data_IF_696818699179
#
_entry.id   IF_696818699179
#
_cell.length_a   1.000
_cell.length_b   1.000
_cell.length_c   1.000
_cell.angle_alpha   90.00
_cell.angle_beta   90.00
_cell.angle_gamma   90.00
#
_symmetry.space_group_name_H-M   'P 1'
#
loop_
_entity.id
_entity.type
_entity.pdbx_description
1 polymer ?
#
# COMPACT_ATOMS: atom_id res chain seq x y z
N UNK A 1 -25.25 -14.20 -13.37
CA UNK A 1 -25.18 -13.73 -12.37
C UNK A 1 -25.55 -12.62 -11.92
N UNK A 2 -26.92 -12.48 -11.60
CA UNK A 2 -28.11 -11.28 -11.40
C UNK A 2 -27.44 -10.28 -9.82
N UNK A 3 -26.80 -8.94 -10.36
CA UNK A 3 -26.46 -8.34 -9.63
C UNK A 3 -27.09 -7.82 -8.99
N UNK A 4 -27.55 -7.51 -7.83
CA UNK A 4 -28.39 -7.17 -6.65
C UNK A 4 -27.90 -5.52 -6.71
N UNK A 5 -28.17 -4.55 -7.47
CA UNK A 5 -27.86 -3.14 -7.63
C UNK A 5 -28.63 -2.53 -6.73
N UNK A 6 -27.90 -2.82 -5.12
CA UNK A 6 -27.88 -1.53 -3.99
C UNK A 6 -26.31 -0.85 -4.09
N UNK A 7 -26.37 0.09 -5.17
CA UNK A 7 -25.35 1.63 -4.85
C UNK A 7 -24.91 1.78 -3.49
N UNK A 8 -24.33 1.25 -2.92
CA UNK A 8 -23.85 1.97 -1.86
C UNK A 8 -22.45 1.76 -2.20
N UNK A 9 -22.05 3.27 -1.42
CA UNK A 9 -20.71 4.01 -1.71
C UNK A 9 -19.82 3.41 -0.83
N UNK A 10 -19.01 2.11 -1.39
CA UNK A 10 -18.39 1.42 -0.23
C UNK A 10 -16.80 2.39 -0.68
N UNK A 11 -15.80 3.34 0.39
CA UNK A 11 -14.71 3.48 -0.01
C UNK A 11 -13.75 2.43 0.79
N UNK A 12 -13.38 2.29 0.29
CA UNK A 12 -12.25 0.82 0.80
C UNK A 12 -11.04 1.52 1.42
N UNK A 13 -11.64 0.43 2.65
CA UNK A 13 -11.26 0.84 4.43
C UNK A 13 -10.25 -0.66 4.22
N UNK A 14 -8.72 -0.23 3.90
CA UNK A 14 -7.48 -1.17 4.03
C UNK A 14 -7.25 -2.36 5.45
N UNK A 15 -8.13 -3.38 4.70
CA UNK A 15 -8.55 -4.02 6.38
C UNK A 15 -7.09 -5.07 5.81
N UNK A 16 -5.93 -4.95 6.26
CA UNK A 16 -4.33 -6.03 6.19
C UNK A 16 -5.28 -7.09 7.20
N UNK A 17 -4.85 -8.70 6.17
CA UNK A 17 -4.80 -9.81 6.28
C UNK A 17 -3.43 -10.43 5.65
N UNK A 18 -2.41 -11.06 6.34
CA UNK A 18 -1.57 -11.74 6.36
C UNK A 18 -2.14 -13.51 6.17
N UNK A 19 -1.37 -13.72 4.80
CA UNK A 19 -1.43 -15.34 4.44
C UNK A 19 -0.62 -15.67 3.61
N UNK A 20 0.05 -16.76 4.59
CA UNK A 20 1.43 -17.93 3.46
C UNK A 20 0.84 -18.65 3.02
N UNK A 21 1.17 -18.41 1.65
CA UNK A 21 1.06 -19.61 0.33
C UNK A 21 1.90 -19.81 -0.51
N UNK A 22 1.91 -21.53 -0.15
CA UNK A 22 2.99 -22.34 -1.20
C UNK A 22 3.02 -22.27 -2.56
N UNK A 23 4.78 -22.57 -3.14
CA UNK A 23 4.96 -22.63 -4.48
C UNK A 23 4.87 -24.07 -4.90
N UNK A 24 4.21 -24.67 -5.76
CA UNK A 24 4.81 -25.63 -6.91
C UNK A 24 3.74 -25.26 -8.00
N UNK A 25 4.53 -25.29 -9.36
CA UNK A 25 5.38 -26.40 -9.96
C UNK A 25 5.44 -25.57 -11.28
N UNK A 26 6.58 -25.58 -11.89
CA UNK A 26 6.69 -25.06 -13.27
C UNK A 26 7.36 -25.93 -14.42
N UNK A 27 6.74 -26.46 -15.26
CA UNK A 27 6.74 -27.36 -16.20
C UNK A 27 7.86 -26.65 -17.62
N UNK A 28 8.95 -27.09 -17.85
CA UNK A 28 9.89 -26.00 -19.03
C UNK A 28 9.31 -26.70 -20.19
N UNK A 29 9.73 -25.47 -21.22
CA UNK A 29 9.45 -25.71 -22.62
C UNK A 29 10.89 -25.21 -23.33
N UNK A 30 11.71 -26.12 -23.74
CA UNK A 30 12.92 -25.98 -24.65
C UNK A 30 12.62 -25.38 -26.42
N UNK A 31 12.33 -24.40 -26.55
CA UNK A 31 12.81 -24.40 -28.42
C UNK A 31 13.98 -23.60 -28.41
N UNK A 32 15.05 -24.13 -29.12
CA UNK A 32 15.37 -24.14 -30.29
C UNK A 32 15.38 -23.71 -31.15
N UNK A 33 15.43 -22.25 -31.72
CA UNK A 33 16.19 -21.87 -33.18
C UNK A 33 16.95 -21.17 -33.92
N UNK A 34 17.58 -21.21 -34.58
CA UNK A 34 18.26 -20.07 -35.03
C UNK A 34 18.14 -19.57 -36.56
N UNK A 35 18.26 -18.58 -36.43
CA UNK A 35 18.50 -17.74 -37.59
C UNK A 35 19.82 -16.46 -37.49
N UNK A 36 20.61 -16.82 -38.37
CA UNK A 36 21.72 -15.79 -38.35
C UNK A 36 21.47 -14.72 -39.59
N UNK A 37 21.60 -13.27 -39.35
CA UNK A 37 21.62 -12.19 -40.33
C UNK A 37 21.59 -10.73 -39.62
N UNK A 38 22.55 -10.24 -39.82
CA UNK A 38 23.24 -8.80 -39.44
C UNK A 38 24.84 -8.48 -39.75
N UNK A 39 24.67 -8.47 -41.21
CA UNK A 39 25.91 -7.09 -41.27
C UNK A 39 25.96 -6.05 -42.27
N UNK A 40 24.29 -5.70 -42.28
CA UNK A 40 24.01 -4.60 -42.70
C UNK A 40 23.74 -3.34 -41.86
N UNK A 41 22.62 -3.96 -40.65
CA UNK A 41 22.39 -3.38 -39.71
C UNK A 41 23.41 -2.60 -38.79
N UNK A 42 24.59 -3.02 -39.07
CA UNK A 42 26.08 -2.35 -37.86
C UNK A 42 26.31 -0.92 -38.34
N UNK A 43 26.15 -0.80 -40.13
CA UNK A 43 26.86 0.71 -40.65
C UNK A 43 24.94 1.65 -40.57
N UNK A 44 24.09 1.46 -40.29
CA UNK A 44 23.83 2.42 -39.96
C UNK A 44 23.15 2.75 -38.71
N UNK A 45 23.70 2.27 -37.51
CA UNK A 45 23.51 2.46 -36.12
C UNK A 45 24.94 3.30 -35.75
N UNK A 46 26.09 2.98 -36.77
CA UNK A 46 26.97 3.94 -36.56
C UNK A 46 27.18 5.11 -36.50
N UNK A 47 26.24 5.47 -37.84
CA UNK A 47 26.18 7.07 -38.31
C UNK A 47 24.96 7.76 -37.19
N UNK A 48 23.80 6.84 -36.92
CA UNK A 48 22.69 7.54 -35.78
C UNK A 48 23.46 7.66 -34.42
N UNK A 49 24.54 7.36 -33.99
CA UNK A 49 24.84 7.35 -32.62
C UNK A 49 26.23 8.38 -32.74
N UNK A 50 26.95 8.54 -33.82
CA UNK A 50 27.96 10.03 -33.95
C UNK A 50 26.71 11.16 -34.12
N UNK A 51 25.83 11.43 -34.47
CA UNK A 51 25.31 12.41 -34.66
C UNK A 51 24.35 12.71 -33.31
N UNK A 52 24.12 11.42 -32.69
CA UNK A 52 23.48 11.62 -31.16
C UNK A 52 25.04 12.42 -30.21
N UNK A 53 25.99 11.58 -30.26
CA UNK A 53 26.99 12.15 -29.66
C UNK A 53 27.10 13.91 -30.05
N UNK A 54 27.42 14.03 -31.56
CA UNK A 54 27.77 15.67 -31.49
C UNK A 54 26.80 16.55 -30.95
N UNK A 55 25.18 16.07 -31.04
CA UNK A 55 24.22 17.06 -29.90
C UNK A 55 24.28 16.85 -28.22
N UNK A 56 24.84 15.72 -28.06
CA UNK A 56 25.14 15.43 -26.22
C UNK A 56 26.42 16.59 -25.94
N UNK A 57 27.50 16.49 -26.58
CA UNK A 57 28.67 17.54 -26.78
C UNK A 57 28.14 18.90 -26.39
N UNK A 58 27.31 19.07 -27.90
CA UNK A 58 26.97 20.54 -27.73
C UNK A 58 25.62 21.50 -26.52
N UNK A 59 25.01 20.20 -26.12
CA UNK A 59 24.39 19.83 -24.81
C UNK A 59 24.92 20.55 -23.79
N UNK A 60 26.16 19.55 -23.48
CA UNK A 60 27.00 19.48 -22.28
C UNK A 60 27.36 21.02 -22.17
N UNK A 61 27.80 21.76 -23.54
CA UNK A 61 28.75 22.54 -23.69
C UNK A 61 28.00 23.76 -23.36
N UNK A 62 26.49 23.93 -23.69
CA UNK A 62 25.52 24.88 -23.49
C UNK A 62 25.11 24.76 -21.90
N UNK A 63 24.96 23.97 -20.72
CA UNK A 63 24.68 23.51 -19.35
C UNK A 63 25.85 24.33 -18.85
N UNK A 64 27.44 23.66 -19.08
CA UNK A 64 28.44 24.37 -18.51
C UNK A 64 28.40 26.14 -18.67
N UNK A 65 28.52 26.84 -19.49
CA UNK A 65 28.15 28.08 -20.06
C UNK A 65 26.67 28.57 -19.12
N UNK A 66 25.52 28.07 -18.89
CA UNK A 66 24.85 28.37 -17.94
C UNK A 66 25.07 28.52 -16.13
N UNK A 67 25.61 27.56 -16.06
CA UNK A 67 26.35 27.42 -14.81
C UNK A 67 27.38 28.10 -14.51
N UNK A 68 28.01 28.51 -14.94
CA UNK A 68 29.37 30.01 -15.36
C UNK A 68 28.23 31.20 -15.04
N UNK A 69 27.37 31.40 -15.80
CA UNK A 69 26.33 32.89 -15.49
C UNK A 69 25.51 32.51 -14.31
N UNK A 70 25.02 31.38 -13.94
CA UNK A 70 24.47 31.49 -12.45
C UNK A 70 25.70 31.38 -11.02
N UNK A 71 26.67 30.99 -11.36
CA UNK A 71 27.74 31.52 -10.44
C UNK A 71 27.98 32.72 -10.13
N UNK A 72 28.14 33.35 -11.20
CA UNK A 72 28.38 35.24 -11.64
C UNK A 72 27.19 35.81 -10.52
N UNK A 73 26.15 35.17 -11.24
CA UNK A 73 24.93 35.94 -10.45
C UNK A 73 24.96 35.57 -9.28
N UNK A 74 25.12 34.59 -8.44
CA UNK A 74 25.27 34.06 -7.19
C UNK A 74 26.23 34.49 -6.03
N UNK A 75 27.32 35.13 -6.79
CA UNK A 75 28.40 36.01 -6.30
C UNK A 75 28.51 37.37 -6.11
N UNK A 76 27.40 37.95 -7.29
CA UNK A 76 26.92 39.29 -7.24
C UNK A 76 25.83 39.67 -6.06
N UNK A 77 24.94 38.15 -6.02
CA UNK A 77 23.98 38.45 -4.91
C UNK A 77 24.70 38.36 -3.45
N UNK A 78 25.25 37.48 -3.18
CA UNK A 78 25.95 37.45 -1.85
C UNK A 78 26.80 38.46 -1.41
N UNK A 79 26.92 39.85 -2.26
CA UNK A 79 27.50 41.06 -1.74
C UNK A 79 26.64 41.64 -1.49
N UNK A 80 25.73 41.62 -1.23
CA UNK A 80 24.66 42.68 -1.24
C UNK A 80 23.37 42.53 0.03
N UNK A 81 24.09 41.56 0.70
CA UNK A 81 22.62 40.77 2.34
C UNK A 81 23.82 41.53 3.90
N UNK A 82 22.78 42.10 4.12
CA UNK A 82 23.74 42.76 5.58
C UNK A 82 22.81 41.88 6.75
N UNK A 83 22.92 42.09 7.82
CA UNK A 83 22.85 40.76 9.08
C UNK A 83 21.78 40.68 9.56
N UNK A 84 20.79 39.44 9.37
CA UNK A 84 19.13 39.42 9.35
C UNK A 84 19.53 38.31 10.95
N UNK A 85 18.16 39.00 11.91
CA UNK A 85 18.41 38.28 13.30
C UNK A 85 17.47 37.00 12.80
N UNK A 86 17.77 36.27 13.72
CA UNK A 86 17.13 34.86 13.77
C UNK A 86 15.90 34.68 15.03
N UNK A 87 14.69 34.14 14.24
CA UNK A 87 13.63 33.92 15.14
C UNK A 87 13.46 32.36 15.47
N UNK A 88 13.79 32.43 17.42
CA UNK A 88 13.52 31.12 17.78
C UNK A 88 12.31 30.89 17.35
N UNK A 89 12.58 28.86 17.01
CA UNK A 89 11.25 28.44 17.26
C UNK A 89 10.75 27.78 18.70
N UNK A 90 9.49 27.53 18.42
CA UNK A 90 8.79 26.90 19.27
C UNK A 90 8.66 25.55 19.94
N UNK A 91 9.10 24.69 20.67
CA UNK A 91 9.07 23.43 20.52
C UNK A 91 7.89 22.96 20.27
N UNK A 92 7.26 22.27 19.69
CA UNK A 92 6.05 21.26 20.40
C UNK A 92 5.73 20.14 21.28
N UNK A 93 4.94 19.90 21.87
CA UNK A 93 4.80 18.47 22.39
C UNK A 93 4.49 17.43 21.98
N UNK A 94 5.54 17.08 22.11
CA UNK A 94 5.75 15.16 21.98
C UNK A 94 5.26 13.98 22.41
N UNK A 95 4.27 13.73 21.82
CA UNK A 95 3.17 12.79 22.16
C UNK A 95 3.51 11.34 22.75
N UNK A 96 3.64 11.48 23.92
CA UNK A 96 3.51 10.04 24.51
C UNK A 96 2.74 8.66 24.45
N UNK A 97 2.57 8.55 23.07
CA UNK A 97 1.70 6.87 23.02
C UNK A 97 2.48 5.96 22.61
N UNK A 98 2.10 4.60 23.61
CA UNK A 98 3.13 3.82 23.74
C UNK A 98 3.81 2.83 22.06
N UNK A 99 4.34 2.92 21.99
CA UNK A 99 5.20 2.15 20.81
C UNK A 99 4.91 1.36 20.12
N UNK A 100 4.13 0.30 21.40
CA UNK A 100 4.01 -1.20 20.99
C UNK A 100 2.83 -1.35 20.47
N UNK A 101 2.61 -2.75 19.80
CA UNK A 101 1.21 -2.69 19.04
C UNK A 101 0.36 -3.18 20.02
N UNK A 102 -0.73 -2.33 20.08
CA UNK A 102 -2.09 -3.02 21.18
C UNK A 102 -2.40 -4.42 20.79
N UNK A 103 -2.02 -5.05 21.87
CA UNK A 103 -2.69 -6.26 22.09
C UNK A 103 -3.69 -6.52 22.66
N UNK A 104 -4.53 -7.31 21.99
CA UNK A 104 -5.94 -7.64 22.24
C UNK A 104 -5.83 -8.25 23.88
N UNK A 105 -6.27 -8.11 24.79
CA UNK A 105 -6.88 -9.42 26.03
C UNK A 105 -7.16 -10.64 25.45
N UNK A 106 -6.08 -11.54 26.29
CA UNK A 106 -5.70 -13.17 25.75
C UNK A 106 -7.14 -13.59 26.27
N UNK A 107 -8.14 -13.26 27.04
CA UNK A 107 -9.63 -13.72 27.22
C UNK A 107 -10.65 -13.51 26.18
N UNK A 108 -10.01 -12.18 25.81
CA UNK A 108 -10.94 -11.82 24.23
C UNK A 108 -10.80 -12.80 23.06
N UNK A 109 -9.38 -12.54 23.01
CA UNK A 109 -8.90 -13.60 21.60
C UNK A 109 -9.64 -15.05 22.12
N UNK A 110 -9.51 -15.73 23.08
CA UNK A 110 -10.11 -17.24 23.58
C UNK A 110 -11.11 -17.36 22.67
N UNK A 111 -12.27 -15.90 23.38
CA UNK A 111 -13.07 -16.30 22.89
C UNK A 111 -13.82 -16.13 21.64
N UNK A 112 -13.34 -15.39 21.34
CA UNK A 112 -12.97 -14.75 19.87
C UNK A 112 -12.86 -15.99 18.78
N UNK A 113 -12.28 -16.59 19.08
CA UNK A 113 -11.74 -18.04 18.63
C UNK A 113 -12.85 -19.67 18.91
N UNK A 114 -13.44 -19.30 20.19
CA UNK A 114 -14.62 -19.87 20.56
C UNK A 114 -15.35 -19.74 19.63
N UNK A 115 -15.78 -18.73 19.53
CA UNK A 115 -17.26 -18.31 18.20
C UNK A 115 -16.95 -18.34 17.05
N UNK A 116 -15.39 -18.39 16.71
CA UNK A 116 -15.51 -18.73 15.39
C UNK A 116 -15.51 -19.85 14.71
N UNK A 117 -15.26 -20.66 15.97
CA UNK A 117 -14.97 -22.55 15.80
C UNK A 117 -16.64 -22.83 15.90
N UNK A 118 -17.74 -22.33 16.74
CA UNK A 118 -18.88 -22.86 16.76
C UNK A 118 -19.73 -22.29 15.43
N UNK A 119 -18.98 -21.37 15.28
CA UNK A 119 -19.90 -20.31 13.78
C UNK A 119 -19.30 -21.57 12.57
N UNK A 120 -18.47 -21.95 12.63
CA UNK A 120 -18.34 -22.69 10.95
C UNK A 120 -18.53 -24.18 11.60
N UNK A 121 -18.46 -24.46 13.02
CA UNK A 121 -19.48 -25.68 13.19
C UNK A 121 -20.80 -25.96 12.65
N UNK A 122 -21.35 -24.61 12.56
CA UNK A 122 -22.97 -24.67 12.15
C UNK A 122 -22.89 -24.27 10.90
N UNK A 123 -22.08 -23.73 10.28
CA UNK A 123 -21.96 -23.68 9.13
C UNK A 123 -21.98 -24.75 8.11
N UNK A 124 -21.13 -25.60 8.69
CA UNK A 124 -20.39 -26.51 7.91
C UNK A 124 -19.48 -26.31 7.00
N UNK A 125 -18.64 -27.83 6.31
CA UNK A 125 -17.54 -27.41 5.81
C UNK A 125 -17.88 -26.75 4.27
N UNK A 126 -18.85 -26.83 3.68
CA UNK A 126 -19.09 -26.44 2.33
C UNK A 126 -20.14 -24.71 2.60
N UNK A 127 -19.88 -24.04 2.99
CA UNK A 127 -20.96 -22.94 3.73
C UNK A 127 -20.83 -22.44 2.31
N UNK A 128 -19.84 -22.46 1.68
CA UNK A 128 -18.82 -21.63 0.77
C UNK A 128 -19.47 -21.70 -0.55
N UNK A 129 -20.47 -22.97 -0.54
CA UNK A 129 -21.04 -22.84 -2.14
C UNK A 129 -22.35 -22.40 -1.99
N UNK A 130 -22.52 -22.50 -3.83
CA UNK A 130 -24.01 -21.29 -3.82
C UNK A 130 -25.07 -21.74 -3.18
N UNK A 131 -25.42 -23.32 -3.18
CA UNK A 131 -26.34 -23.82 -2.67
C UNK A 131 -26.67 -23.31 -1.57
N UNK A 132 -25.84 -22.92 -0.63
CA UNK A 132 -26.37 -22.58 0.51
C UNK A 132 -26.16 -20.97 1.39
N UNK A 133 -25.93 -20.55 -0.29
CA UNK A 133 -25.84 -18.81 -0.27
C UNK A 133 -27.33 -18.14 -0.35
N UNK A 134 -27.78 -17.61 0.76
CA UNK A 134 -29.13 -17.22 0.30
C UNK A 134 -29.39 -16.19 -0.85
N UNK A 135 -30.60 -16.49 -1.70
CA UNK A 135 -31.15 -15.79 -2.98
C UNK A 135 -31.34 -13.95 -2.74
N UNK A 136 -30.87 -13.64 -3.19
CA UNK A 136 -31.90 -12.08 -3.62
C UNK A 136 -33.29 -12.00 -2.68
N UNK A 137 -33.89 -12.69 -3.40
CA UNK A 137 -35.02 -12.81 -2.87
C UNK A 137 -35.98 -13.21 -2.03
N UNK A 138 -34.67 -14.15 -1.47
CA UNK A 138 -35.04 -14.03 0.51
C UNK A 138 -34.39 -13.16 1.03
N UNK A 139 -33.62 -12.65 0.73
CA UNK A 139 -33.05 -11.51 1.46
C UNK A 139 -34.27 -10.19 1.43
N UNK A 140 -34.61 -10.14 0.72
CA UNK A 140 -35.43 -8.94 0.46
C UNK A 140 -37.00 -9.29 0.93
N UNK A 141 -37.46 -10.50 0.85
CA UNK A 141 -38.37 -10.92 1.49
C UNK A 141 -38.35 -10.78 2.99
N UNK A 142 -37.23 -11.85 3.66
CA UNK A 142 -37.31 -11.36 5.08
C UNK A 142 -36.84 -9.96 5.82
N UNK A 143 -35.98 -9.16 4.55
CA UNK A 143 -35.89 -7.70 4.70
C UNK A 143 -36.95 -6.73 5.02
N UNK A 144 -38.37 -7.11 4.25
CA UNK A 144 -39.65 -6.74 4.14
C UNK A 144 -40.70 -6.96 5.87
N UNK A 145 -40.10 -8.41 6.05
CA UNK A 145 -41.03 -8.75 7.24
C UNK A 145 -39.39 -8.38 8.94
N UNK A 146 -38.50 -8.60 8.75
CA UNK A 146 -38.08 -7.63 9.37
C UNK A 146 -38.59 -6.59 9.94
N UNK A 147 -38.48 -5.49 9.43
CA UNK A 147 -38.38 -3.69 9.00
C UNK A 147 -40.40 -3.64 9.60
N UNK A 148 -41.42 -4.41 9.42
CA UNK A 148 -42.79 -4.24 9.40
C UNK A 148 -42.94 -5.12 10.79
N UNK A 149 -41.78 -5.65 10.99
CA UNK A 149 -42.72 -6.49 12.91
C UNK A 149 -42.06 -5.58 13.83
N UNK A 150 -43.31 -5.03 14.17
CA UNK A 150 -42.89 -4.81 15.26
C UNK A 150 -43.58 -5.29 16.76
N UNK A 151 -43.88 -7.04 16.71
CA UNK A 151 -43.90 -7.75 17.53
C UNK A 151 -42.34 -8.21 18.50
N UNK A 152 -42.67 -8.22 19.95
CA UNK A 152 -41.69 -8.79 20.57
C UNK A 152 -41.75 -10.55 21.01
N UNK A 153 -40.86 -11.27 20.68
CA UNK A 153 -39.68 -11.26 19.67
C UNK A 153 -39.32 -11.28 18.75
N UNK A 154 -38.67 -10.39 17.97
CA UNK A 154 -38.71 -10.17 16.29
C UNK A 154 -38.70 -11.66 15.35
N UNK A 155 -39.06 -11.71 14.79
CA UNK A 155 -39.03 -13.03 13.79
C UNK A 155 -37.73 -13.21 13.25
N UNK A 156 -37.24 -14.78 13.74
CA UNK A 156 -36.14 -15.04 13.21
C UNK A 156 -35.62 -15.80 12.13
N UNK A 157 -34.65 -15.17 11.33
CA UNK A 157 -34.51 -15.88 9.95
C UNK A 157 -34.16 -17.37 9.86
N UNK A 158 -33.63 -18.06 10.62
CA UNK A 158 -32.96 -19.24 10.45
C UNK A 158 -33.25 -20.19 12.15
N UNK A 159 -33.27 -21.26 12.25
CA UNK A 159 -33.03 -22.20 13.46
C UNK A 159 -31.57 -22.26 13.66
N UNK A 160 -31.35 -23.00 14.39
CA UNK A 160 -29.85 -23.67 14.39
C UNK A 160 -29.90 -25.24 13.44
N UNK A 161 -30.78 -25.71 13.27
CA UNK A 161 -30.70 -26.79 12.45
C UNK A 161 -30.34 -26.39 11.25
N UNK A 162 -30.98 -25.20 10.84
CA UNK A 162 -30.83 -24.86 9.17
C UNK A 162 -30.10 -23.42 9.65
N UNK A 163 -28.98 -23.19 10.23
CA UNK A 163 -28.54 -22.08 10.06
C UNK A 163 -27.75 -21.50 8.82
N UNK A 164 -28.22 -20.29 8.68
CA UNK A 164 -27.61 -19.64 7.10
C UNK A 164 -27.14 -18.07 7.52
N UNK A 165 -26.26 -17.87 7.03
CA UNK A 165 -26.13 -16.37 6.97
C UNK A 165 -26.18 -15.57 5.60
N UNK A 166 -26.29 -14.42 5.72
CA UNK A 166 -26.04 -13.54 4.23
C UNK A 166 -24.55 -13.00 4.58
N UNK A 167 -23.53 -14.06 3.00
CA UNK A 167 -22.40 -13.55 2.23
C UNK A 167 -22.30 -12.30 1.05
N UNK A 168 -23.52 -11.80 0.78
CA UNK A 168 -23.76 -11.07 -0.34
C UNK A 168 -23.83 -9.98 0.01
N UNK A 169 -24.88 -9.48 0.81
CA UNK A 169 -25.32 -7.88 1.88
C UNK A 169 -23.69 -7.33 2.41
N UNK A 170 -24.32 -6.66 3.48
CA UNK A 170 -23.22 -6.02 4.65
C UNK A 170 -23.46 -6.87 5.93
N UNK A 171 -22.01 -7.13 6.54
CA UNK A 171 -22.20 -7.71 7.27
C UNK A 171 -23.03 -7.72 8.44
N UNK A 172 -23.61 -6.64 8.50
CA UNK A 172 -25.30 -6.25 9.35
C UNK A 172 -26.19 -5.76 8.23
N UNK A 173 -26.00 -6.48 7.48
CA UNK A 173 -27.80 -7.39 6.58
C UNK A 173 -29.06 -7.57 7.72
N UNK A 174 -29.71 -7.31 7.57
CA UNK A 174 -31.28 -7.24 8.50
C UNK A 174 -31.26 -9.00 9.13
N UNK A 175 -30.45 -10.45 7.98
CA UNK A 175 -30.81 -11.48 7.70
C UNK A 175 -29.47 -11.65 8.92
N UNK A 176 -28.36 -11.08 8.82
CA UNK A 176 -27.43 -11.33 9.75
C UNK A 176 -27.40 -10.65 10.96
N UNK A 177 -28.21 -9.90 11.15
CA UNK A 177 -28.60 -9.21 12.56
C UNK A 177 -29.67 -10.19 13.31
N UNK A 178 -30.50 -10.42 12.37
CA UNK A 178 -31.29 -11.82 13.08
C UNK A 178 -30.54 -12.90 13.40
N UNK A 179 -29.76 -13.60 12.70
CA UNK A 179 -28.68 -15.04 12.66
C UNK A 179 -27.84 -14.62 14.15
N UNK A 180 -27.44 -13.74 13.93
CA UNK A 180 -26.29 -13.01 15.04
C UNK A 180 -27.07 -13.05 15.95
N UNK A 181 -28.50 -13.00 16.61
CA UNK A 181 -29.10 -13.29 17.61
C UNK A 181 -29.56 -14.74 17.94
N UNK A 182 -29.96 -15.37 17.09
CA UNK A 182 -30.09 -16.86 17.01
C UNK A 182 -28.59 -17.28 17.47
N UNK A 183 -27.41 -17.31 16.74
CA UNK A 183 -26.07 -17.98 16.94
C UNK A 183 -25.76 -17.13 18.75
N UNK A 184 -25.73 -15.95 19.20
CA UNK A 184 -25.47 -15.80 20.88
C UNK A 184 -26.36 -16.79 21.32
N UNK A 185 -27.09 -16.26 21.29
CA UNK A 185 -28.10 -17.25 21.89
C UNK A 185 -27.98 -18.71 22.35
N UNK A 186 -27.77 -19.55 21.64
CA UNK A 186 -27.58 -20.92 21.34
C UNK A 186 -26.13 -21.04 21.51
N UNK A 187 -24.67 -19.75 21.23
CA UNK A 187 -23.48 -20.04 21.73
C UNK A 187 -23.38 -20.25 23.24
N UNK A 188 -24.06 -18.81 23.95
CA UNK A 188 -24.89 -18.70 25.30
C UNK A 188 -25.04 -19.92 26.28
N UNK A 189 -25.92 -20.38 25.61
CA UNK A 189 -26.28 -21.69 26.36
C UNK A 189 -25.37 -22.88 26.14
N UNK A 190 -24.59 -23.14 25.30
CA UNK A 190 -24.19 -24.27 24.81
C UNK A 190 -22.64 -24.51 25.67
N UNK A 191 -22.20 -22.99 25.87
CA UNK A 191 -20.62 -22.67 26.62
C UNK A 191 -20.83 -22.45 28.19
N UNK A 192 -21.66 -22.45 28.18
CA UNK A 192 -22.65 -21.73 29.91
C UNK A 192 -21.74 -20.92 30.49
N UNK A 193 -21.63 -19.38 29.21
CA UNK A 193 -21.46 -18.03 29.61
C UNK A 193 -22.35 -17.34 30.13
N UNK A 194 -22.40 -16.14 30.74
CA UNK A 194 -23.29 -15.52 31.38
C UNK A 194 -24.02 -14.69 30.15
N UNK A 195 -25.51 -14.34 30.08
CA UNK A 195 -25.66 -13.50 29.36
C UNK A 195 -25.24 -12.19 28.91
N UNK A 196 -24.51 -11.88 29.89
CA UNK A 196 -24.02 -10.77 29.95
C UNK A 196 -23.03 -10.60 28.51
N UNK A 197 -22.25 -11.16 27.90
CA UNK A 197 -21.39 -11.67 27.34
C UNK A 197 -22.21 -11.81 25.61
N UNK A 198 -23.44 -11.65 25.71
CA UNK A 198 -24.52 -11.64 24.77
C UNK A 198 -24.10 -10.63 23.40
N UNK A 199 -23.80 -9.32 23.87
CA UNK A 199 -23.57 -7.92 22.79
C UNK A 199 -22.08 -8.30 22.10
N UNK A 200 -21.27 -8.70 23.32
CA UNK A 200 -19.78 -9.47 22.90
C UNK A 200 -19.21 -10.41 21.85
N UNK A 201 -20.35 -11.41 22.01
CA UNK A 201 -20.27 -12.79 20.69
C UNK A 201 -21.34 -12.14 19.62
N UNK A 202 -22.30 -11.41 19.64
CA UNK A 202 -22.36 -10.53 18.19
C UNK A 202 -21.84 -9.75 17.60
N UNK A 203 -20.81 -9.01 18.16
CA UNK A 203 -19.83 -8.46 17.32
C UNK A 203 -18.52 -9.34 16.71
N UNK A 204 -18.24 -10.06 17.59
CA UNK A 204 -17.55 -11.34 17.01
C UNK A 204 -17.94 -11.97 15.84
N UNK A 205 -19.08 -12.27 16.22
CA UNK A 205 -19.70 -13.05 14.89
C UNK A 205 -20.01 -11.91 14.06
N UNK A 206 -20.25 -10.51 13.87
CA UNK A 206 -19.74 -9.65 12.67
C UNK A 206 -18.97 -9.03 12.31
N UNK A 207 -17.37 -9.38 12.88
CA UNK A 207 -16.35 -9.55 12.97
C UNK A 207 -16.01 -10.73 11.60
N UNK A 208 -16.50 -12.18 12.06
CA UNK A 208 -16.46 -12.88 11.26
C UNK A 208 -17.14 -12.63 10.12
N UNK A 209 -17.89 -12.60 9.89
CA UNK A 209 -19.32 -12.25 9.01
C UNK A 209 -18.13 -11.27 7.70
N UNK A 210 -18.11 -10.18 8.14
CA UNK A 210 -16.57 -9.25 7.53
C UNK A 210 -15.66 -10.85 6.65
N UNK A 211 -14.97 -11.67 7.49
CA UNK A 211 -13.86 -11.97 6.81
C UNK A 211 -14.59 -13.70 6.22
N UNK A 212 -15.85 -14.01 6.08
CA UNK A 212 -16.49 -14.67 5.72
C UNK A 212 -17.27 -14.09 4.26
N UNK A 213 -17.47 -13.23 4.11
CA UNK A 213 -17.67 -12.60 2.76
C UNK A 213 -16.73 -12.14 2.22
N UNK A 214 -15.44 -11.40 2.62
CA UNK A 214 -14.22 -11.61 1.88
C UNK A 214 -14.05 -12.77 1.12
N UNK A 215 -13.41 -14.31 2.26
CA UNK A 215 -13.35 -15.64 2.03
C UNK A 215 -14.53 -15.66 0.47
N UNK A 216 -15.65 -15.38 0.24
CA UNK A 216 -16.76 -16.05 -0.63
C UNK A 216 -16.65 -15.07 -1.68
N UNK A 217 -16.39 -13.81 -1.69
CA UNK A 217 -16.07 -12.71 -2.74
C UNK A 217 -14.99 -13.57 -3.53
N UNK A 218 -13.35 -14.21 -3.17
CA UNK A 218 -11.80 -14.50 -3.43
C UNK A 218 -13.06 -15.74 -3.91
N UNK A 219 -13.20 -16.54 -3.36
CA UNK A 219 -13.90 -17.95 -4.19
C UNK A 219 -14.58 -17.82 -5.68
N UNK A 220 -15.02 -16.63 -5.27
CA UNK A 220 -16.05 -16.22 -6.55
C UNK A 220 -15.88 -15.39 -7.47
N UNK A 221 -14.64 -14.54 -6.98
CA UNK A 221 -13.57 -13.75 -7.87
C UNK A 221 -13.12 -14.59 -9.20
N UNK A 222 -13.46 -14.20 -10.76
CA UNK A 222 -12.44 -14.40 -11.78
C UNK A 222 -11.12 -14.19 -11.37
N UNK A 223 -10.50 -15.08 -11.91
CA UNK A 223 -9.03 -15.27 -11.82
C UNK A 223 -8.21 -14.11 -12.15
N UNK A 224 -9.16 -13.14 -12.92
CA UNK A 224 -8.42 -11.95 -13.37
C UNK A 224 -8.17 -10.48 -12.05
N UNK A 225 -9.64 -10.83 -11.02
CA UNK A 225 -9.82 -10.09 -9.77
C UNK A 225 -9.06 -10.37 -9.33
N UNK A 226 -9.07 -11.49 -8.97
CA UNK A 226 -8.06 -12.12 -7.67
C UNK A 226 -6.54 -12.54 -8.02
N UNK A 227 -6.04 -11.63 -9.35
CA UNK A 227 -4.44 -11.44 -9.72
C UNK A 227 -4.68 -10.27 -9.61
N UNK A 228 -5.31 -9.45 -9.79
CA UNK A 228 -5.72 -7.75 -9.21
C UNK A 228 -5.73 -7.56 -8.03
N UNK A 229 -6.37 -8.40 -7.19
CA UNK A 229 -5.96 -8.61 -5.58
C UNK A 229 -5.21 -8.75 -5.10
N UNK A 230 -3.74 -9.58 -5.89
CA UNK A 230 -3.19 -10.40 -5.26
C UNK A 230 -1.96 -9.34 -5.24
N UNK A 231 -1.60 -8.69 -7.16
CA UNK A 231 -0.81 -7.59 -7.27
C UNK A 231 -0.93 -6.47 -6.11
N UNK A 232 -2.11 -6.02 -6.09
CA UNK A 232 -2.31 -4.70 -5.27
C UNK A 232 -2.02 -5.33 -3.74
N UNK A 233 -2.38 -6.51 -3.15
CA UNK A 233 -1.09 -6.88 -1.95
C UNK A 233 0.08 -6.70 -1.65
N UNK A 234 0.50 -7.19 -3.06
CA UNK A 234 1.91 -7.25 -3.40
C UNK A 234 2.50 -6.35 -3.09
N UNK A 235 1.81 -4.90 -4.26
CA UNK A 235 2.33 -3.40 -3.94
C UNK A 235 2.23 -2.58 -2.50
N UNK A 236 1.32 -2.90 -2.12
CA UNK A 236 0.85 -2.22 -0.90
C UNK A 236 2.09 -2.81 0.48
N UNK A 237 2.11 -3.88 0.23
CA UNK A 237 3.10 -4.76 1.26
C UNK A 237 4.72 -3.97 1.13
N UNK A 238 4.77 -3.68 -0.51
CA UNK A 238 6.17 -3.38 -0.68
C UNK A 238 6.59 -2.00 -0.34
N UNK A 239 5.39 -0.84 -0.69
CA UNK A 239 5.67 0.08 -0.01
C UNK A 239 5.39 0.46 1.55
N UNK A 240 4.79 -0.21 2.58
CA UNK A 240 5.05 -0.73 3.48
C UNK A 240 6.19 -1.34 3.88
N UNK A 241 6.80 -2.20 3.68
CA UNK A 241 8.28 -2.34 3.56
C UNK A 241 9.55 -1.42 3.68
N UNK A 242 9.24 -0.49 2.54
CA UNK A 242 9.98 0.52 1.81
C UNK A 242 10.10 1.72 2.79
N UNK A 243 8.84 2.37 3.61
CA UNK A 243 8.72 3.07 4.33
C UNK A 243 9.48 2.49 5.53
N UNK A 244 9.54 1.40 6.07
CA UNK A 244 9.89 0.96 7.49
C UNK A 244 11.61 0.84 7.19
N UNK A 245 12.09 0.52 5.93
CA UNK A 245 13.23 0.44 5.57
C UNK A 245 13.73 2.05 5.94
N UNK A 246 13.51 2.55 4.76
CA UNK A 246 13.81 4.09 5.01
C UNK A 246 13.63 4.84 6.21
N UNK A 247 12.70 4.32 6.84
CA UNK A 247 12.49 4.96 8.37
C UNK A 247 13.49 4.83 9.24
N UNK A 248 13.93 2.99 9.34
CA UNK A 248 15.07 2.65 9.80
C UNK A 248 16.51 3.05 10.05
N UNK A 249 16.71 2.87 8.71
CA UNK A 249 17.79 3.94 8.05
C UNK A 249 18.26 5.53 8.22
N UNK A 250 16.82 6.30 8.31
CA UNK A 250 16.76 7.05 9.13
C UNK A 250 17.22 7.50 10.70
N UNK A 251 16.92 6.79 11.02
CA UNK A 251 16.44 6.61 12.92
C UNK A 251 18.10 5.97 13.38
N UNK A 252 18.66 5.50 12.53
CA UNK A 252 20.15 4.48 13.02
C UNK A 252 21.02 5.83 12.38
N UNK A 253 21.01 6.26 11.25
CA UNK A 253 21.97 7.34 10.80
C UNK A 253 22.06 8.90 11.51
N UNK A 254 23.22 9.35 12.15
CA UNK A 254 23.21 10.37 13.19
C UNK A 254 22.78 11.76 12.00
N UNK A 255 23.23 11.82 11.13
CA UNK A 255 23.09 12.71 9.85
C UNK A 255 21.61 12.65 9.34
N UNK A 256 20.72 11.74 9.22
CA UNK A 256 19.88 11.57 8.71
C UNK A 256 18.18 11.51 9.92
N UNK A 257 18.90 11.54 11.22
CA UNK A 257 17.95 11.91 12.09
C UNK A 257 16.55 12.80 12.05
N UNK A 258 17.76 14.33 11.56
CA UNK A 258 16.75 15.10 11.71
C UNK A 258 15.36 14.96 10.30
N UNK A 259 15.54 14.08 9.47
CA UNK A 259 15.06 13.60 8.30
C UNK A 259 13.52 12.67 8.73
N UNK A 260 13.75 12.22 10.16
CA UNK A 260 12.66 11.68 10.79
C UNK A 260 11.18 12.06 10.81
N UNK A 261 11.18 13.03 11.38
CA UNK A 261 9.43 13.77 11.31
C UNK A 261 9.39 13.76 9.99
N UNK A 262 9.25 14.24 9.41
CA UNK A 262 9.23 14.27 7.69
C UNK A 262 8.84 12.95 7.22
N UNK A 263 9.45 11.88 7.27
CA UNK A 263 9.55 10.92 6.80
C UNK A 263 8.14 9.94 7.59
N UNK A 264 8.15 10.53 8.56
CA UNK A 264 6.72 9.59 9.55
C UNK A 264 5.27 10.97 8.45
N UNK A 265 5.81 11.88 8.80
CA UNK A 265 4.65 12.79 8.17
C UNK A 265 3.78 12.29 6.61
N UNK A 266 5.19 11.56 5.93
CA UNK A 266 5.23 10.78 4.48
C UNK A 266 4.75 9.77 4.58
N UNK A 267 4.69 8.57 5.26
CA UNK A 267 4.11 7.60 5.92
C UNK A 267 4.19 6.25 4.31
N UNK A 268 3.42 5.55 4.44
CA UNK A 268 3.29 4.64 3.60
C UNK A 268 2.56 4.96 2.42
N UNK A 269 1.71 5.91 2.09
CA UNK A 269 1.31 6.89 1.07
C UNK A 269 1.97 7.39 0.61
N UNK A 270 3.31 7.89 0.81
CA UNK A 270 4.37 8.94 0.26
C UNK A 270 5.00 7.99 -0.53
N UNK A 271 5.41 6.97 -0.44
CA UNK A 271 6.24 5.86 -1.20
C UNK A 271 5.73 5.26 -2.26
N UNK A 272 7.02 5.18 -3.26
CA UNK A 272 6.29 5.04 -4.70
C UNK A 272 5.78 3.90 -4.89
N UNK A 273 5.37 3.26 -6.26
CA UNK A 273 4.28 2.35 -6.07
C UNK A 273 5.67 1.60 -7.54
N UNK A 274 6.62 0.50 -6.62
CA UNK A 274 6.91 -0.16 -7.82
C UNK A 274 6.04 -1.17 -8.71
N UNK A 275 6.58 -1.03 -10.11
CA UNK A 275 6.20 -2.42 -10.61
C UNK A 275 7.28 -3.23 -10.85
N UNK A 276 6.79 -4.48 -10.69
CA UNK A 276 8.35 -5.26 -11.19
C UNK A 276 8.18 -5.67 -13.04
N UNK A 277 9.58 -5.65 -13.49
CA UNK A 277 9.18 -5.74 -15.30
C UNK A 277 8.51 -7.14 -15.40
N UNK A 278 8.32 -8.01 -14.50
CA UNK A 278 7.24 -9.42 -14.67
C UNK A 278 6.09 -10.00 -14.51
N UNK A 279 5.23 -8.45 -14.02
CA UNK A 279 3.80 -7.94 -13.38
C UNK A 279 2.90 -7.64 -14.79
N UNK A 280 3.65 -7.08 -15.89
CA UNK A 280 2.66 -6.50 -17.04
C UNK A 280 3.06 -7.95 -17.88
N UNK A 281 3.88 -8.48 -18.00
CA UNK A 281 4.37 -9.47 -19.31
C UNK A 281 4.39 -10.99 -18.93
N UNK A 282 4.06 -11.65 -20.15
CA UNK A 282 4.93 -13.28 -19.86
C UNK A 282 6.30 -12.90 -18.97
N UNK A 283 6.27 -14.17 -18.18
CA UNK A 283 7.44 -14.12 -17.37
C UNK A 283 8.92 -14.17 -18.44
N UNK A 284 9.54 -12.85 -19.16
CA UNK A 284 10.80 -12.96 -20.05
C UNK A 284 11.95 -14.20 -18.97
N UNK A 285 11.76 -15.17 -19.13
CA UNK A 285 12.59 -16.36 -18.84
C UNK A 285 14.17 -16.22 -19.67
N UNK A 286 14.25 -15.40 -21.00
CA UNK A 286 15.03 -15.04 -21.43
C UNK A 286 16.83 -14.54 -21.05
N UNK A 287 16.40 -13.75 -20.09
CA UNK A 287 17.14 -13.07 -19.60
C UNK A 287 17.44 -12.65 -18.04
N UNK A 288 18.07 -14.09 -17.54
CA UNK A 288 18.69 -14.90 -16.57
C UNK A 288 19.49 -13.61 -15.32
N UNK A 289 19.29 -12.11 -16.06
CA UNK A 289 19.07 -10.95 -14.42
C UNK A 289 17.99 -11.08 -13.79
N UNK A 290 18.67 -10.65 -12.60
CA UNK A 290 18.15 -10.61 -11.36
C UNK A 290 16.55 -9.59 -11.60
N UNK A 291 15.43 -9.77 -11.23
CA UNK A 291 14.25 -8.65 -11.37
C UNK A 291 14.69 -7.53 -11.46
N UNK A 292 14.65 -6.24 -11.97
CA UNK A 292 14.23 -4.68 -11.47
C UNK A 292 13.27 -4.17 -11.33
N UNK A 293 13.28 -3.50 -10.75
CA UNK A 293 11.70 -2.74 -10.46
C UNK A 293 11.59 -1.45 -11.09
N UNK A 294 11.10 -1.03 -11.67
CA UNK A 294 10.87 0.47 -12.20
C UNK A 294 9.68 1.46 -11.28
N UNK A 295 10.31 2.05 -10.61
CA UNK A 295 9.47 3.25 -9.40
C UNK A 295 8.79 4.23 -10.31
N UNK A 296 7.44 4.06 -10.30
CA UNK A 296 6.97 4.97 -10.42
C UNK A 296 6.12 6.06 -9.27
N UNK A 297 7.27 7.44 -9.57
CA UNK A 297 6.52 8.09 -8.84
C UNK A 297 4.97 8.60 -8.73
N UNK A 298 4.30 8.96 -7.87
CA UNK A 298 3.17 9.99 -7.74
C UNK A 298 2.90 11.13 -8.30
N UNK A 299 2.13 11.09 -8.86
CA UNK A 299 1.81 12.71 -9.76
C UNK A 299 2.25 13.87 -8.98
N UNK A 300 1.62 13.74 -7.59
CA UNK A 300 1.72 14.80 -6.86
C UNK A 300 3.12 15.40 -6.03
N UNK A 301 4.15 14.31 -6.14
CA UNK A 301 5.01 14.10 -5.56
C UNK A 301 6.18 14.85 -6.40
N UNK A 302 6.99 16.44 -5.63
CA UNK A 302 8.09 16.82 -6.14
C UNK A 302 9.17 15.69 -6.56
N UNK A 303 10.13 16.37 -7.74
CA UNK A 303 10.90 15.44 -7.82
C UNK A 303 12.23 15.69 -6.95
N UNK A 304 12.42 16.79 -6.16
CA UNK A 304 13.05 16.94 -4.79
C UNK A 304 12.92 15.62 -3.96
N UNK A 305 12.10 15.76 -4.27
CA UNK A 305 11.42 14.72 -2.66
C UNK A 305 11.98 13.51 -3.09
N UNK A 306 11.94 12.79 -4.46
CA UNK A 306 11.90 11.66 -5.16
C UNK A 306 13.29 11.74 -5.09
N UNK A 307 14.42 12.39 -5.32
CA UNK A 307 15.94 12.16 -5.35
C UNK A 307 15.93 12.15 -3.95
N UNK A 308 15.47 12.78 -2.89
CA UNK A 308 15.96 12.85 -1.86
C UNK A 308 15.45 11.14 -1.08
N UNK A 309 14.58 10.31 -1.44
CA UNK A 309 14.55 9.59 -0.60
C UNK A 309 14.80 8.32 -1.73
N UNK A 310 15.94 8.22 -2.93
CA UNK A 310 16.49 7.36 -3.82
C UNK A 310 17.53 7.68 -2.81
N UNK A 311 18.61 8.95 -2.26
CA UNK A 311 19.31 8.84 -1.66
C UNK A 311 19.19 8.08 -0.32
N UNK A 312 18.28 7.86 0.12
CA UNK A 312 18.17 7.20 1.63
C UNK A 312 17.73 5.25 0.85
N UNK A 313 17.76 5.42 -0.27
CA UNK A 313 17.62 3.84 -0.52
C UNK A 313 19.08 3.66 -0.67
N UNK A 314 19.83 4.34 -1.54
CA UNK A 314 21.01 4.43 -1.77
C UNK A 314 22.33 3.87 -0.55
N UNK A 315 21.61 4.70 0.43
CA UNK A 315 22.04 4.55 1.54
C UNK A 315 21.97 3.42 2.76
N UNK A 316 20.82 2.63 1.98
CA UNK A 316 20.56 1.43 2.71
C UNK A 316 21.23 0.16 2.61
N UNK A 317 21.77 0.29 0.64
CA UNK A 317 22.89 -0.43 0.13
C UNK A 317 23.87 -0.29 1.07
N UNK A 318 24.84 0.56 0.91
CA UNK A 318 25.70 1.02 1.75
C UNK A 318 25.76 0.83 2.94
N UNK A 319 24.93 0.53 3.96
CA UNK A 319 24.66 0.41 5.33
C UNK A 319 24.36 -1.00 5.41
N UNK A 320 23.98 -1.84 4.43
CA UNK A 320 24.25 -3.29 4.33
C UNK A 320 25.06 -4.08 4.51
N UNK A 321 26.06 -3.20 3.05
CA UNK A 321 27.47 -3.80 2.45
C UNK A 321 28.36 -3.94 3.90
N UNK A 322 28.69 -2.16 4.45
CA UNK A 322 29.28 -2.03 5.43
C UNK A 322 29.19 -3.10 6.90
N UNK A 323 27.93 -2.85 7.00
CA UNK A 323 27.82 -4.28 8.16
C UNK A 323 28.03 -5.68 8.39
N UNK A 324 28.27 -5.78 7.01
CA UNK A 324 28.52 -7.89 7.12
C UNK A 324 27.32 -8.61 7.20
N UNK A 325 26.18 -8.28 7.10
CA UNK A 325 25.18 -8.81 7.13
C UNK A 325 24.60 -9.32 5.81
N UNK A 326 25.08 -10.14 5.30
CA UNK A 326 25.37 -10.97 3.72
C UNK A 326 23.88 -11.78 3.82
N UNK A 327 23.03 -12.08 5.19
CA UNK A 327 22.06 -12.70 4.50
C UNK A 327 20.52 -12.48 3.90
N UNK A 328 20.00 -13.38 2.93
CA UNK A 328 18.84 -13.01 2.36
C UNK A 328 19.05 -12.05 1.33
N UNK A 329 18.04 -12.21 0.57
CA UNK A 329 18.39 -11.57 -0.90
C UNK A 329 18.66 -9.47 -0.71
N UNK A 330 19.84 -9.51 -1.54
CA UNK A 330 19.88 -8.20 -1.82
C UNK A 330 18.71 -7.01 -1.92
N UNK A 331 18.82 -5.79 -1.71
CA UNK A 331 17.66 -4.81 -1.98
C UNK A 331 17.97 -5.18 -3.70
N UNK A 332 17.13 -5.31 -4.38
CA UNK A 332 16.91 -5.30 -5.56
C UNK A 332 16.76 -4.21 -6.14
N UNK A 333 17.70 -4.01 -7.86
CA UNK A 333 17.47 -2.13 -8.05
C UNK A 333 16.43 -2.18 -8.63
N UNK A 334 16.58 -0.76 -8.38
CA UNK A 334 15.49 0.06 -8.23
C UNK A 334 15.77 1.23 -9.57
N UNK A 335 15.08 1.08 -10.42
CA UNK A 335 15.33 2.29 -11.91
C UNK A 335 13.71 2.99 -11.38
N UNK A 336 14.68 4.75 -11.79
CA UNK A 336 13.22 5.12 -12.03
C UNK A 336 12.40 4.96 -13.37
N UNK A 337 11.33 5.20 -13.63
CA UNK A 337 10.34 5.51 -14.62
C UNK A 337 10.45 6.99 -14.87
N UNK A 338 10.50 6.81 -16.26
CA UNK A 338 9.95 8.30 -16.71
C UNK A 338 8.03 8.69 -16.42
N UNK A 339 7.22 7.68 -15.85
CA UNK A 339 6.34 7.55 -15.92
C UNK A 339 5.25 7.78 -14.08
N UNK A 340 4.52 8.54 -14.09
CA UNK A 340 4.19 8.66 -12.99
C UNK A 340 3.26 7.64 -12.35
N UNK A 341 2.98 7.14 -11.47
CA UNK A 341 1.92 6.48 -10.82
C UNK A 341 0.48 6.68 -11.00
N UNK A 342 -0.40 5.50 -11.37
CA UNK A 342 -1.75 5.77 -11.23
C UNK A 342 -2.27 6.19 -10.33
N UNK A 343 -2.26 6.22 -9.21
CA UNK A 343 -2.48 6.24 -8.06
C UNK A 343 -2.54 7.46 -7.66
N UNK A 344 -4.33 7.68 -7.77
CA UNK A 344 -4.84 8.87 -6.99
C UNK A 344 -4.74 9.75 -5.87
N UNK A 345 -4.38 9.10 -4.88
CA UNK A 345 -3.86 9.36 -3.34
C UNK A 345 -2.58 10.10 -3.41
N UNK A 346 -2.69 11.26 -2.09
CA UNK A 346 -1.76 12.23 -1.79
C UNK A 346 -1.72 11.98 -0.79
N UNK A 347 -0.73 12.78 -0.07
CA UNK A 347 -0.35 13.05 1.25
C UNK A 347 -0.58 14.14 2.02
N UNK A 348 -1.44 14.59 2.84
CA UNK A 348 -1.82 16.22 2.77
C UNK A 348 -0.61 16.29 4.05
N UNK A 349 -0.51 17.91 4.54
CA UNK A 349 -0.19 18.62 5.41
C UNK A 349 1.33 18.30 5.49
N UNK A 350 2.09 18.24 4.35
CA UNK A 350 3.73 18.41 4.07
C UNK A 350 3.75 19.78 3.88
N UNK A 351 5.17 19.62 3.42
CA UNK A 351 5.73 21.12 3.00
C UNK A 351 5.70 21.83 1.62
N UNK A 352 5.27 23.14 1.41
CA UNK A 352 4.67 23.25 -0.20
C UNK A 352 6.08 22.30 -1.20
N UNK A 353 7.15 22.60 -0.82
CA UNK A 353 8.08 21.89 -1.76
C UNK A 353 8.08 20.41 -1.88
N UNK A 354 7.43 19.44 -1.13
CA UNK A 354 6.87 18.14 -1.49
C UNK A 354 6.08 17.88 -2.77
N UNK A 355 5.07 18.92 -2.89
CA UNK A 355 4.57 18.73 -3.71
C UNK A 355 4.76 19.22 -5.47
N UNK A 356 4.68 18.47 -6.70
CA UNK A 356 4.89 18.90 -7.77
C UNK A 356 4.11 19.74 -8.12
N UNK A 357 4.81 21.58 -8.79
CA UNK A 357 3.84 22.74 -8.71
C UNK A 357 2.94 22.50 -9.91
N UNK A 358 3.30 21.76 -10.55
CA UNK A 358 2.14 21.93 -11.83
C UNK A 358 0.83 21.08 -11.27
N UNK A 359 1.69 19.92 -10.52
CA UNK A 359 0.03 19.15 -9.68
C UNK A 359 -0.54 19.76 -8.92
N UNK A 360 0.37 20.60 -8.15
CA UNK A 360 -0.33 21.60 -7.09
C UNK A 360 -1.45 22.83 -7.67
N UNK A 361 -1.04 23.33 -8.49
CA UNK A 361 -1.46 24.43 -9.38
C UNK A 361 -2.87 23.90 -10.13
N UNK A 362 -2.67 23.11 -10.96
CA UNK A 362 -3.61 22.24 -11.59
C UNK A 362 -5.23 21.85 -10.57
N UNK A 363 -5.13 21.89 -9.23
CA UNK A 363 -5.97 22.00 -7.80
C UNK A 363 -6.52 23.39 -7.81
N UNK A 364 -7.65 23.69 -7.88
CA UNK A 364 -8.61 24.74 -7.45
C UNK A 364 -8.58 24.99 -5.72
N UNK A 365 -8.94 24.22 -5.25
CA UNK A 365 -9.12 24.22 -3.43
C UNK A 365 -7.59 23.13 -2.80
N UNK A 366 -6.73 23.33 -3.47
CA UNK A 366 -5.29 22.40 -3.05
C UNK A 366 -5.24 23.43 -1.71
N UNK A 367 -5.40 24.62 -1.39
CA UNK A 367 -5.17 24.77 0.41
C UNK A 367 -6.22 24.26 1.48
N UNK A 368 -7.46 23.53 0.73
CA UNK A 368 -8.37 22.98 1.94
C UNK A 368 -8.55 21.80 1.95
N UNK A 369 -7.61 21.05 0.53
CA UNK A 369 -7.57 19.66 0.37
C UNK A 369 -6.62 18.92 0.79
N UNK A 370 -5.19 19.56 0.20
CA UNK A 370 -3.86 19.59 0.14
C UNK A 370 -3.14 19.86 1.64
N UNK A 371 -3.14 21.10 1.55
CA UNK A 371 -3.35 21.78 3.27
C UNK A 371 -1.67 21.88 3.23
N UNK A 372 -1.07 22.58 2.37
CA UNK A 372 0.39 22.53 2.36
C UNK A 372 0.90 23.90 3.28
N UNK A 373 2.40 22.81 3.83
CA UNK A 373 2.21 23.86 5.12
C UNK A 373 3.77 24.77 4.38
N UNK A 374 4.05 25.92 5.03
CA UNK A 374 4.52 27.03 4.66
C UNK A 374 5.84 26.84 5.21
N UNK A 375 6.68 25.72 5.39
CA UNK A 375 7.94 25.47 6.23
C UNK A 375 8.39 24.55 4.77
N UNK A 376 10.11 26.08 5.45
CA UNK A 376 11.21 25.70 3.84
C UNK A 376 11.44 24.42 4.43
N UNK A 377 11.06 23.20 4.33
CA UNK A 377 12.12 22.01 4.19
C UNK A 377 13.20 21.64 3.40
N UNK A 378 14.04 21.49 3.44
CA UNK A 378 15.48 21.38 2.75
C UNK A 378 15.54 19.90 2.08
N UNK A 379 15.52 19.48 0.94
CA UNK A 379 15.13 17.99 0.49
C UNK A 379 16.97 17.66 0.03
N UNK A 380 17.54 18.34 0.17
CA UNK A 380 19.18 18.17 0.27
C UNK A 380 19.97 16.97 1.22
N UNK A 381 20.48 16.68 0.96
CA UNK A 381 21.49 15.70 1.72
C UNK A 381 22.75 16.49 2.15
N UNK A 382 23.23 15.89 3.44
CA UNK A 382 24.34 16.26 3.74
C UNK A 382 25.55 15.50 2.57
N UNK A 383 26.49 16.34 2.17
CA UNK A 383 27.67 15.62 1.84
C UNK A 383 28.03 14.97 2.36
N UNK A 384 28.68 14.68 3.58
CA UNK A 384 29.37 14.16 4.52
C UNK A 384 28.49 12.81 4.90
N UNK A 385 27.12 12.73 4.82
CA UNK A 385 26.45 11.09 4.42
C UNK A 385 27.61 9.62 3.31
N UNK A 386 28.25 10.61 2.48
CA UNK A 386 28.86 9.83 1.23
C UNK A 386 30.26 9.40 2.00
N UNK A 387 30.63 10.61 3.11
CA UNK A 387 32.24 10.41 3.41
C UNK A 387 32.35 8.92 4.62
N UNK A 388 30.97 8.45 5.25
CA UNK A 388 30.94 7.77 6.01
C UNK A 388 31.15 6.31 5.32
N UNK A 389 31.31 6.04 4.08
CA UNK A 389 31.42 4.70 3.13
C UNK A 389 32.68 4.68 2.21
N UNK A 390 33.43 5.68 2.40
CA UNK A 390 34.66 5.27 1.51
C UNK A 390 35.65 4.73 2.54
N UNK A 391 35.31 4.24 3.60
CA UNK A 391 36.20 3.10 4.73
C UNK A 391 35.89 1.99 4.33
#
# INVERSE_FOLDING_TARGET
MVACDETSDNSPQDEEMHDELSSDSAEEMEDEDYIALDDEAQMIVTDSTNVRLTRLEANITAVLAAIQSLTAAAAAAASAQGPTTTPTSRLGVISTRPLGPNRRPADRTALMRQVRAELSRLLGDDFLSFENVLTCDELNVFGSIWKSSTAEPRPSCCDIDNFKVDLIGSPRSDWNQSASQVFAKHFITTSAYSHSYFPLVQNYFYQRMKSLQAAFRRKNADNAARQAETTAKRRWQRKQNLFHKRLGIAQEHPLLQEHVPILQRLGIAGMSSDKSDFEDGPASTATGGAPRYKVHPPAWRASALSYWLQTIDSLQVLFRRSNGKHRGSFPRLRVASGEDSDSKGFVTDLPIMAYNPNWLAARPFYMFDVRPTDENYNFNHDNRLFAYFQV
#
